data_IF_475453264799
#
_entry.id   IF_475453264799
#
_cell.length_a   1.000
_cell.length_b   1.000
_cell.length_c   1.000
_cell.angle_alpha   90.00
_cell.angle_beta   90.00
_cell.angle_gamma   90.00
#
_symmetry.space_group_name_H-M   'P 1'
#
loop_
_entity.id
_entity.type
_entity.pdbx_description
1 polymer ?
#
# COMPACT_ATOMS: atom_id res chain seq x y z
N UNK A 1 -9.21 -6.80 71.78
CA UNK A 1 -9.51 -5.82 71.46
C UNK A 1 -8.08 -6.10 69.62
N UNK A 2 -8.80 -6.63 68.74
CA UNK A 2 -7.39 -7.59 68.02
C UNK A 2 -7.09 -6.02 67.00
N UNK A 3 -5.67 -6.11 66.81
CA UNK A 3 -4.68 -5.16 65.58
C UNK A 3 -4.63 -5.91 64.60
N UNK A 4 -5.50 -5.45 63.21
CA UNK A 4 -4.45 -5.52 61.82
C UNK A 4 -3.97 -4.44 61.44
N UNK A 5 -2.72 -4.51 61.06
CA UNK A 5 -1.86 -3.86 59.97
C UNK A 5 -2.54 -3.34 58.64
N UNK A 6 -2.51 -2.21 58.43
CA UNK A 6 -2.92 -1.47 56.84
C UNK A 6 -1.85 -2.36 56.53
N UNK A 7 -2.42 -2.97 55.13
CA UNK A 7 -1.63 -3.62 53.68
C UNK A 7 -1.44 -1.98 53.39
N UNK A 8 0.30 -2.12 53.28
CA UNK A 8 0.77 -0.93 52.04
C UNK A 8 0.43 -1.25 51.02
N UNK A 9 0.18 0.19 50.16
CA UNK A 9 0.38 0.61 48.87
C UNK A 9 1.30 -0.60 47.96
N UNK A 10 1.06 -1.83 47.10
CA UNK A 10 1.89 -2.25 46.66
C UNK A 10 1.90 -1.15 45.11
N UNK A 11 3.69 -0.14 45.53
CA UNK A 11 4.23 0.25 44.30
C UNK A 11 4.14 -0.94 43.17
N UNK A 12 3.01 -0.52 42.06
CA UNK A 12 3.12 -0.95 40.82
C UNK A 12 3.76 -0.15 39.81
N UNK A 13 5.24 -0.27 40.06
CA UNK A 13 6.11 -0.08 39.30
C UNK A 13 5.64 -1.00 38.24
N UNK A 14 4.94 -0.14 37.12
CA UNK A 14 4.47 -0.12 35.66
C UNK A 14 5.87 -0.09 35.34
N UNK A 15 6.51 -1.39 35.00
CA UNK A 15 7.94 -1.43 34.38
C UNK A 15 7.33 -0.77 32.92
N UNK A 16 8.22 0.53 32.32
CA UNK A 16 7.95 0.88 31.51
C UNK A 16 8.86 0.15 29.97
N UNK A 17 7.76 -1.19 29.35
CA UNK A 17 8.07 -1.75 28.89
C UNK A 17 8.39 -0.67 27.36
N UNK A 18 9.26 -0.47 27.28
CA UNK A 18 10.33 -0.12 26.05
C UNK A 18 9.25 -0.88 24.90
N UNK A 19 8.45 -0.23 24.43
CA UNK A 19 8.10 -1.07 23.26
C UNK A 19 6.25 -0.56 22.69
N UNK A 20 6.03 -0.31 22.42
CA UNK A 20 4.59 0.57 22.07
C UNK A 20 3.91 -0.26 20.53
N UNK A 21 3.77 -1.77 20.90
CA UNK A 21 4.07 -2.30 19.80
C UNK A 21 2.23 -2.97 20.04
N UNK A 22 1.35 -1.76 19.43
CA UNK A 22 -0.17 -2.66 19.74
C UNK A 22 -0.33 -4.10 19.45
N UNK A 23 -1.39 -4.90 19.99
CA UNK A 23 -1.39 -6.09 19.59
C UNK A 23 -2.10 -6.47 18.33
N UNK A 24 -1.40 -6.78 17.04
CA UNK A 24 -1.75 -6.78 15.76
C UNK A 24 -1.09 -6.21 14.71
N UNK A 25 -0.48 -5.03 15.22
CA UNK A 25 0.93 -4.37 14.30
C UNK A 25 2.14 -4.57 14.14
N UNK A 26 2.94 -4.60 13.61
CA UNK A 26 4.09 -4.11 13.33
C UNK A 26 4.51 -2.98 14.39
N UNK A 27 6.24 -2.65 14.24
CA UNK A 27 7.51 -1.52 14.96
C UNK A 27 6.97 -0.54 13.96
N UNK A 28 6.40 -0.33 12.88
CA UNK A 28 5.69 0.91 12.65
C UNK A 28 4.30 1.71 12.29
N UNK A 29 3.55 0.34 13.33
CA UNK A 29 2.37 0.58 13.69
C UNK A 29 1.60 -0.05 12.59
N UNK A 30 1.59 -0.29 11.43
CA UNK A 30 1.47 -0.96 10.05
C UNK A 30 0.62 -2.74 11.15
N UNK A 31 -0.67 -2.55 10.27
CA UNK A 31 -1.88 -3.58 10.67
C UNK A 31 -0.99 -5.31 9.96
N UNK A 32 -1.04 -6.02 11.01
CA UNK A 32 -0.59 -7.03 10.72
C UNK A 32 -1.52 -8.33 10.57
N UNK A 33 -1.61 -9.36 9.91
CA UNK A 33 -2.55 -10.53 9.79
C UNK A 33 -3.81 -10.34 9.01
N UNK A 34 -4.10 -8.94 8.80
CA UNK A 34 -5.36 -8.82 7.79
C UNK A 34 -5.19 -7.48 7.02
N UNK A 35 -5.71 -6.99 5.70
CA UNK A 35 -6.07 -5.45 5.84
C UNK A 35 -6.12 -4.89 6.36
N UNK A 36 -6.03 -3.42 6.12
CA UNK A 36 -5.82 -2.34 7.18
C UNK A 36 -7.97 -1.97 6.84
N UNK A 37 -8.32 -1.53 5.32
CA UNK A 37 -9.43 -1.75 4.63
C UNK A 37 -9.78 -2.59 3.89
N UNK A 38 -10.76 -2.65 3.61
CA UNK A 38 -11.35 -3.76 2.53
C UNK A 38 -11.40 -3.19 0.97
N UNK A 39 -11.34 -3.92 -0.16
CA UNK A 39 -10.94 -3.68 -1.04
C UNK A 39 -12.04 -2.49 -1.59
N UNK A 40 -13.04 -2.29 -1.14
CA UNK A 40 -13.60 -0.98 -1.72
C UNK A 40 -13.85 0.30 -0.50
N UNK A 41 -13.09 -0.19 0.70
CA UNK A 41 -12.90 0.70 1.75
C UNK A 41 -11.83 2.19 1.67
N UNK A 42 -12.26 2.30 0.13
CA UNK A 42 -11.23 3.34 0.02
C UNK A 42 -12.53 4.82 -0.45
N UNK A 43 -13.26 4.53 -0.18
CA UNK A 43 -14.57 5.42 -0.15
C UNK A 43 -14.30 6.64 1.26
N UNK A 44 -13.83 6.23 2.63
CA UNK A 44 -13.41 6.83 3.80
C UNK A 44 -11.90 7.82 4.18
N UNK A 45 -11.34 7.62 2.09
CA UNK A 45 -10.36 8.16 1.76
C UNK A 45 -10.59 8.84 0.39
N UNK A 46 -11.53 9.13 -0.24
CA UNK A 46 -11.86 9.41 -1.42
C UNK A 46 -10.90 10.26 -2.58
N UNK A 47 -10.41 11.44 -1.11
CA UNK A 47 -9.24 12.23 -1.55
C UNK A 47 -8.48 12.48 -0.46
N UNK A 48 -7.18 11.79 -0.81
CA UNK A 48 -6.29 11.73 -2.07
C UNK A 48 -6.57 10.47 -2.43
N UNK A 49 -6.79 9.08 -2.04
CA UNK A 49 -6.60 8.04 -2.33
C UNK A 49 -7.68 7.58 -2.96
N UNK A 50 -8.70 7.52 -3.51
CA UNK A 50 -9.77 6.93 -3.86
C UNK A 50 -9.51 7.70 -5.52
N UNK A 51 -9.37 9.32 -5.26
CA UNK A 51 -8.90 9.95 -6.84
C UNK A 51 -7.79 9.80 -7.69
N UNK A 52 -6.42 9.45 -6.44
CA UNK A 52 -5.46 9.49 -6.94
C UNK A 52 -4.88 7.68 -7.26
N UNK A 53 -5.44 7.08 -6.73
CA UNK A 53 -5.82 5.73 -7.31
C UNK A 53 -6.20 5.53 -8.68
N UNK A 54 -7.30 6.24 -8.79
CA UNK A 54 -8.01 5.83 -10.28
C UNK A 54 -7.61 6.97 -11.34
N UNK A 55 -7.19 8.21 -10.89
CA UNK A 55 -6.33 9.20 -12.15
C UNK A 55 -5.05 9.49 -12.65
N UNK A 56 -4.34 9.20 -10.87
CA UNK A 56 -3.02 8.79 -11.11
C UNK A 56 -2.54 7.64 -10.92
N UNK A 57 -2.85 6.50 -11.11
CA UNK A 57 -2.35 5.06 -10.43
C UNK A 57 -0.90 4.84 -10.33
N UNK A 58 -0.15 5.72 -11.42
CA UNK A 58 1.30 5.42 -11.55
C UNK A 58 1.84 6.40 -9.83
N UNK A 59 1.11 7.50 -9.89
CA UNK A 59 2.19 8.26 -8.78
C UNK A 59 1.77 7.15 -7.49
N UNK A 60 0.27 6.57 -7.18
CA UNK A 60 -0.09 5.93 -5.91
C UNK A 60 1.17 4.43 -5.83
N UNK A 61 1.09 3.99 -7.19
CA UNK A 61 2.08 2.85 -7.25
C UNK A 61 3.78 3.25 -6.91
N UNK A 62 4.26 4.33 -7.24
CA UNK A 62 4.90 4.55 -6.72
C UNK A 62 5.60 5.12 -5.37
N UNK A 63 4.34 5.71 -4.97
CA UNK A 63 4.12 5.92 -3.44
C UNK A 63 4.30 4.58 -2.57
N UNK A 64 3.79 3.58 -2.85
CA UNK A 64 3.20 2.36 -2.27
C UNK A 64 5.20 1.67 -2.40
N UNK A 65 5.54 1.53 -3.56
CA UNK A 65 6.82 1.06 -3.75
C UNK A 65 8.05 1.25 -2.76
N UNK A 66 7.62 3.12 -3.35
CA UNK A 66 8.96 4.09 -2.38
C UNK A 66 8.83 3.42 -0.65
N UNK A 67 7.55 3.61 0.04
CA UNK A 67 7.37 3.25 1.33
C UNK A 67 7.83 1.94 1.34
N UNK A 68 7.75 0.82 0.54
CA UNK A 68 8.01 -0.88 0.86
C UNK A 68 9.48 -0.92 0.86
N UNK A 69 10.36 0.02 0.27
CA UNK A 69 11.65 0.14 -0.29
C UNK A 69 11.72 -0.69 -1.27
N UNK A 70 11.12 -0.77 -2.50
CA UNK A 70 10.84 -1.57 -3.43
C UNK A 70 11.44 -1.34 -4.55
N UNK A 71 10.97 -0.08 -5.10
CA UNK A 71 11.42 0.57 -5.97
C UNK A 71 11.62 1.92 -5.56
N UNK A 72 12.73 2.84 -6.30
CA UNK A 72 12.62 4.08 -6.16
C UNK A 72 11.22 4.75 -7.28
N UNK A 73 10.78 6.16 -5.91
CA UNK A 73 9.81 6.80 -6.81
C UNK A 73 9.71 7.07 -8.15
N UNK A 74 11.32 7.56 -8.15
CA UNK A 74 11.49 8.06 -9.92
C UNK A 74 11.47 6.75 -10.90
N UNK A 75 11.51 5.68 -10.53
CA UNK A 75 11.88 4.56 -11.28
C UNK A 75 10.59 4.13 -11.69
N UNK A 76 9.41 3.98 -10.74
CA UNK A 76 8.03 3.64 -10.89
C UNK A 76 7.59 4.81 -12.23
N UNK A 77 7.93 6.31 -11.36
CA UNK A 77 7.15 7.44 -12.71
C UNK A 77 7.92 7.22 -14.38
N UNK A 78 9.12 7.10 -13.82
CA UNK A 78 9.80 6.73 -15.30
C UNK A 78 8.80 5.63 -16.41
N UNK A 79 8.74 4.03 -15.61
CA UNK A 79 7.99 3.51 -16.29
C UNK A 79 6.59 3.37 -16.62
N UNK A 80 5.78 4.34 -16.17
CA UNK A 80 4.63 4.63 -16.39
C UNK A 80 4.38 5.82 -17.49
N UNK A 81 5.54 6.98 -17.31
CA UNK A 81 5.94 7.79 -17.95
C UNK A 81 5.65 7.15 -19.66
N UNK A 82 6.83 6.28 -19.91
CA UNK A 82 7.09 5.44 -20.99
C UNK A 82 6.14 4.79 -21.02
N UNK A 83 4.98 3.89 -20.83
CA UNK A 83 3.33 3.25 -20.46
C UNK A 83 2.48 4.04 -21.38
N UNK A 84 2.38 5.55 -20.77
CA UNK A 84 1.47 6.58 -21.11
C UNK A 84 2.30 7.17 -22.74
N UNK A 85 3.41 7.36 -23.31
CA UNK A 85 4.49 7.77 -24.01
C UNK A 85 4.03 6.99 -25.17
N UNK A 86 3.90 5.73 -24.79
CA UNK A 86 3.85 4.09 -26.29
C UNK A 86 2.31 4.42 -26.16
N UNK A 87 1.06 4.66 -24.94
CA UNK A 87 -0.53 4.37 -25.69
C UNK A 87 -0.80 5.97 -26.21
N UNK A 88 -0.27 6.89 -26.01
CA UNK A 88 -0.12 8.13 -26.76
C UNK A 88 -0.14 8.09 -28.44
N UNK A 89 1.27 7.56 -28.81
CA UNK A 89 1.42 6.93 -29.64
C UNK A 89 0.71 6.20 -30.62
N UNK A 90 -0.04 4.82 -29.77
CA UNK A 90 -0.95 4.04 -30.02
C UNK A 90 -2.44 4.92 -30.35
N UNK A 91 -2.33 5.47 -30.15
CA UNK A 91 -3.78 6.22 -30.05
C UNK A 91 -3.66 7.35 -31.09
N UNK A 92 -2.36 7.91 -31.66
CA UNK A 92 -1.74 9.09 -32.84
C UNK A 92 -2.06 7.93 -34.11
N UNK A 93 -0.88 6.87 -34.16
CA UNK A 93 -0.40 6.61 -34.65
C UNK A 93 -1.88 5.35 -35.73
N UNK A 94 -2.74 4.83 -34.73
CA UNK A 94 -3.63 3.62 -35.26
C UNK A 94 -3.00 2.48 -35.37
N UNK A 95 -1.59 1.91 -35.70
CA UNK A 95 -1.07 0.82 -35.73
C UNK A 95 -1.12 0.12 -34.67
N UNK A 96 -1.20 -1.59 -35.13
CA UNK A 96 -1.94 -2.70 -34.36
C UNK A 96 -0.22 -2.67 -33.97
N UNK A 97 0.83 -2.27 -34.64
CA UNK A 97 2.29 -2.94 -33.45
C UNK A 97 2.38 -1.81 -32.71
N UNK A 98 2.07 -0.68 -32.03
CA UNK A 98 1.80 -0.33 -30.67
C UNK A 98 0.67 -0.25 -30.20
N UNK A 99 -0.43 -0.96 -30.63
CA UNK A 99 -1.57 -1.49 -30.05
C UNK A 99 -1.10 -2.83 -29.00
N UNK A 100 -0.63 -3.61 -29.84
CA UNK A 100 0.22 -5.07 -29.69
C UNK A 100 0.94 -4.70 -28.38
N UNK A 101 1.84 -3.79 -27.89
CA UNK A 101 3.30 -3.30 -27.40
C UNK A 101 2.03 -2.45 -26.17
N UNK A 102 1.43 -1.99 -26.25
CA UNK A 102 0.27 -2.01 -24.94
C UNK A 102 -0.23 -2.41 -24.31
N UNK A 103 -0.96 -3.61 -25.40
CA UNK A 103 -1.72 -5.13 -24.30
C UNK A 103 -0.33 -5.63 -23.43
N UNK A 104 0.47 -5.77 -24.13
CA UNK A 104 1.86 -5.95 -23.38
C UNK A 104 1.97 -5.42 -21.75
N UNK A 105 2.54 -4.24 -22.06
CA UNK A 105 2.40 -2.93 -21.19
C UNK A 105 1.33 -3.66 -20.35
N UNK A 106 0.02 -3.16 -20.66
CA UNK A 106 -1.09 -3.26 -19.64
C UNK A 106 -1.09 -4.86 -18.72
N UNK A 107 -0.39 -5.72 -19.08
CA UNK A 107 -0.56 -7.60 -18.89
C UNK A 107 0.44 -7.42 -18.02
N UNK A 108 1.82 -6.78 -18.04
CA UNK A 108 3.01 -6.46 -17.18
C UNK A 108 2.63 -5.34 -16.21
N UNK A 109 1.78 -4.44 -16.00
CA UNK A 109 1.52 -3.37 -15.01
C UNK A 109 0.34 -4.68 -14.13
N UNK A 110 -0.37 -4.77 -14.55
CA UNK A 110 -1.49 -6.01 -14.09
C UNK A 110 -0.89 -7.38 -12.98
N UNK A 111 0.06 -8.09 -14.12
CA UNK A 111 1.48 -8.99 -13.46
C UNK A 111 1.93 -7.93 -11.83
N UNK A 112 2.29 -6.70 -12.39
CA UNK A 112 3.36 -5.42 -11.03
C UNK A 112 2.33 -5.75 -9.98
N UNK A 113 1.25 -5.51 -10.22
CA UNK A 113 0.34 -5.18 -9.50
C UNK A 113 0.17 -6.28 -8.24
N UNK A 114 -0.01 -7.34 -8.91
CA UNK A 114 -0.33 -8.31 -8.39
C UNK A 114 0.63 -8.93 -7.71
N UNK A 115 2.08 -8.38 -8.13
CA UNK A 115 3.17 -9.02 -7.09
C UNK A 115 3.21 -7.89 -6.19
N UNK A 116 3.25 -6.92 -6.49
CA UNK A 116 3.32 -5.77 -5.20
C UNK A 116 2.08 -6.02 -4.22
N UNK A 117 0.87 -6.58 -4.45
CA UNK A 117 -0.10 -7.08 -3.32
C UNK A 117 0.03 -8.37 -2.72
N UNK A 118 1.01 -9.08 -3.17
CA UNK A 118 1.50 -10.28 -2.88
C UNK A 118 2.87 -10.53 -2.00
N UNK A 119 3.69 -9.04 -2.65
CA UNK A 119 4.97 -8.91 -1.16
C UNK A 119 3.93 -8.10 -0.71
N UNK A 120 3.20 -7.01 -0.01
CA UNK A 120 2.09 -6.20 0.97
C UNK A 120 2.08 -7.93 1.93
N UNK A 121 1.09 -8.26 1.02
CA UNK A 121 0.34 -9.50 1.90
C UNK A 121 1.29 -10.44 2.69
N UNK A 122 2.25 -11.01 1.82
CA UNK A 122 3.52 -12.11 2.52
C UNK A 122 4.49 -11.51 3.62
N UNK A 123 4.40 -9.63 3.21
CA UNK A 123 5.15 -8.90 4.54
C UNK A 123 4.33 -9.05 6.00
N UNK A 124 3.19 -8.40 5.92
CA UNK A 124 2.35 -8.35 7.05
C UNK A 124 1.63 -9.09 7.38
N UNK A 125 2.04 -10.98 6.99
CA UNK A 125 1.27 -12.03 7.09
C UNK A 125 -0.08 -11.91 6.60
N UNK A 126 -0.47 -11.73 5.86
CA UNK A 126 -2.04 -11.49 5.96
C UNK A 126 -2.62 -12.94 5.01
N UNK A 127 -3.79 -13.64 5.66
CA UNK A 127 -3.93 -14.70 4.61
C UNK A 127 -4.38 -14.32 3.13
N UNK A 128 -4.31 -15.01 2.39
CA UNK A 128 -4.22 -15.34 0.92
C UNK A 128 -3.34 -16.10 -0.10
N UNK A 129 -3.65 -15.50 -1.31
CA UNK A 129 -2.94 -16.74 -2.63
C UNK A 129 -3.06 -15.73 -3.83
N UNK A 130 -1.26 -15.64 -4.72
CA UNK A 130 -1.32 -15.15 -5.18
C UNK A 130 -2.38 -15.54 -6.68
N UNK A 131 -2.99 -16.30 -6.89
CA UNK A 131 -4.22 -15.91 -8.25
C UNK A 131 -5.05 -15.03 -7.38
N UNK A 132 -5.30 -14.98 -6.32
CA UNK A 132 -6.45 -14.03 -5.50
C UNK A 132 -5.92 -12.34 -5.58
N UNK A 133 -4.93 -12.29 -5.39
CA UNK A 133 -3.87 -11.49 -5.59
C UNK A 133 -3.91 -10.34 -7.39
N UNK A 134 -3.81 -11.80 -8.31
CA UNK A 134 -3.79 -11.42 -9.46
C UNK A 134 -5.45 -11.18 -10.32
N UNK A 135 -6.30 -11.27 -9.35
CA UNK A 135 -7.72 -11.78 -10.06
C UNK A 135 -8.18 -9.94 -8.92
N UNK A 136 -7.81 -9.58 -7.55
CA UNK A 136 -8.35 -8.38 -7.91
C UNK A 136 -7.46 -7.34 -8.66
N UNK A 137 -5.97 -7.32 -8.51
CA UNK A 137 -5.43 -6.55 -9.23
C UNK A 137 -5.94 -6.08 -10.40
N UNK A 138 -6.33 -7.22 -11.49
CA UNK A 138 -7.31 -7.51 -12.55
C UNK A 138 -8.88 -6.89 -12.95
N UNK A 139 -9.25 -7.02 -11.90
CA UNK A 139 -10.47 -6.77 -12.04
C UNK A 139 -11.30 -5.18 -11.15
N UNK A 140 -10.57 -5.19 -10.31
CA UNK A 140 -10.49 -3.57 -9.66
C UNK A 140 -9.59 -2.76 -9.43
N UNK A 141 -8.14 -2.70 -10.82
CA UNK A 141 -6.32 -2.23 -9.97
C UNK A 141 -6.74 -0.89 -9.30
N UNK A 142 -7.61 -0.38 -9.66
CA UNK A 142 -7.86 1.45 -9.08
C UNK A 142 -8.10 1.02 -7.47
N UNK A 143 -9.21 0.03 -7.09
CA UNK A 143 -9.16 -0.26 -5.65
C UNK A 143 -8.17 -1.04 -4.87
N UNK A 144 -7.78 -2.32 -5.92
CA UNK A 144 -6.09 -3.05 -4.87
C UNK A 144 -5.23 -1.65 -4.80
N UNK A 145 -4.62 -0.75 -5.62
CA UNK A 145 -4.08 0.32 -5.40
C UNK A 145 -4.60 1.14 -4.35
N UNK A 146 -5.50 1.44 -3.98
CA UNK A 146 -6.23 2.10 -2.93
C UNK A 146 -5.90 1.66 -1.51
N UNK A 147 -6.67 0.47 -1.37
CA UNK A 147 -6.21 -0.43 -0.55
C UNK A 147 -4.98 -0.84 -0.06
N UNK A 148 -3.95 -0.88 -1.04
CA UNK A 148 -2.45 -1.24 -0.27
C UNK A 148 -1.88 0.17 -0.66
N UNK A 149 -2.34 1.37 -0.56
CA UNK A 149 -1.99 2.93 -0.52
C UNK A 149 -2.30 2.80 1.23
N UNK A 150 -3.82 2.76 1.46
CA UNK A 150 -3.82 2.84 2.89
C UNK A 150 -3.58 1.84 3.79
N UNK A 151 -3.34 0.38 3.36
CA UNK A 151 -2.51 -0.52 4.09
C UNK A 151 -1.13 -0.22 4.80
N UNK A 152 -0.19 0.47 3.95
CA UNK A 152 1.22 0.63 3.84
C UNK A 152 1.03 2.04 4.10
N UNK A 153 0.23 2.91 4.46
CA UNK A 153 0.01 4.68 4.72
C UNK A 153 1.04 5.50 4.01
N UNK A 154 1.22 5.29 2.35
CA UNK A 154 1.67 5.25 1.84
C UNK A 154 1.28 7.29 1.13
N UNK A 155 -0.61 7.62 1.51
CA UNK A 155 -0.26 8.90 1.43
C UNK A 155 -0.88 9.48 2.92
N UNK A 156 -0.95 10.92 3.17
CA UNK A 156 -1.83 11.40 4.20
C UNK A 156 -2.95 12.01 3.74
N UNK A 157 -3.78 11.75 4.34
CA UNK A 157 -5.29 11.79 4.39
C UNK A 157 -5.52 13.22 4.24
N UNK A 158 -6.60 14.03 3.54
CA UNK A 158 -6.79 15.27 3.55
C UNK A 158 -5.86 16.10 2.47
N UNK A 159 -4.67 15.32 2.16
CA UNK A 159 -3.65 16.22 1.48
C UNK A 159 -3.54 15.38 0.30
N UNK A 160 -3.48 16.34 -1.06
CA UNK A 160 -2.76 15.44 -2.27
C UNK A 160 -1.13 15.92 -2.26
N UNK A 161 -0.44 15.15 -2.13
CA UNK A 161 0.56 15.32 -2.30
C UNK A 161 1.48 13.98 -3.42
N UNK A 162 2.08 14.50 -4.24
CA UNK A 162 2.79 13.65 -5.74
C UNK A 162 3.70 13.24 -5.27
N UNK A 163 4.24 13.89 -4.17
CA UNK A 163 6.24 13.31 -4.09
C UNK A 163 6.00 12.03 -3.46
N UNK A 164 6.97 11.78 -3.04
CA UNK A 164 7.73 10.46 -2.45
C UNK A 164 7.24 10.38 -0.97
N UNK A 165 6.86 9.30 -0.25
CA UNK A 165 7.01 9.26 0.82
C UNK A 165 8.05 8.83 1.54
N UNK A 166 8.22 8.48 2.43
CA UNK A 166 9.51 7.62 3.93
C UNK A 166 9.12 6.66 3.42
N UNK A 167 10.77 5.96 3.85
CA UNK A 167 10.71 4.24 3.61
C UNK A 167 10.30 3.60 4.73
N UNK A 168 9.92 2.74 5.23
CA UNK A 168 10.05 1.89 6.00
C UNK A 168 10.82 0.84 5.76
N UNK A 169 11.93 1.35 7.09
CA UNK A 169 12.67 0.98 6.97
C UNK A 169 13.14 -0.40 8.06
N UNK A 170 12.93 -1.75 7.46
CA UNK A 170 13.35 -2.83 9.14
C UNK A 170 14.86 -3.01 8.95
N UNK A 171 15.16 -2.55 9.79
CA UNK A 171 16.72 -2.97 10.34
C UNK A 171 16.74 -4.28 10.85
#
# INVERSE_FOLDING_TARGET
>A
MHSSPSAQPQDVKIAVMSGNSVPGTDEHGIVTGRWKTGLFGFTESLVPNGFMSFCCPGISVAQISQRLGLLSYNQVIGIFGVVYLVALIAACTRSAFWDFLIIIAVIALVLSLARLRTTIRKRYGIPGGPAKDAAYSFCCGSCSIAQMASHVESYEPGSCKFGPPETLTYI
#
